data_IF_485431645484
#
_entry.id   IF_485431645484
#
_cell.length_a   1.000
_cell.length_b   1.000
_cell.length_c   1.000
_cell.angle_alpha   90.00
_cell.angle_beta   90.00
_cell.angle_gamma   90.00
#
_symmetry.space_group_name_H-M   'P 1'
#
loop_
_entity.id
_entity.type
_entity.pdbx_description
1 polymer ?
#
# COMPACT_ATOMS: atom_id res chain seq x y z
N UNK A 1 41.86 -38.56 15.62
CA UNK A 1 40.32 -38.42 15.12
C UNK A 1 39.70 -37.27 16.00
N UNK A 2 40.44 -36.92 16.99
CA UNK A 2 39.10 -35.34 17.52
C UNK A 2 39.88 -33.78 16.25
N UNK A 3 40.82 -34.04 15.22
CA UNK A 3 40.20 -33.10 14.47
C UNK A 3 39.43 -32.88 13.41
N UNK A 4 38.88 -34.55 13.30
CA UNK A 4 37.93 -35.10 11.50
C UNK A 4 36.45 -34.26 12.79
N UNK A 5 36.63 -34.73 14.05
CA UNK A 5 34.91 -34.10 14.31
C UNK A 5 34.92 -33.02 14.74
N UNK A 6 35.45 -31.76 14.65
CA UNK A 6 35.73 -30.30 15.01
C UNK A 6 35.75 -30.11 13.57
N UNK A 7 35.89 -30.14 12.62
CA UNK A 7 35.38 -30.04 11.19
C UNK A 7 34.70 -30.38 10.56
N UNK A 8 33.78 -31.77 11.16
CA UNK A 8 32.18 -31.65 10.60
C UNK A 8 31.12 -31.17 11.84
N UNK A 9 31.71 -30.55 12.95
CA UNK A 9 31.18 -29.65 13.82
C UNK A 9 31.22 -28.22 13.02
N UNK A 10 32.12 -27.68 12.45
CA UNK A 10 32.57 -26.34 11.76
C UNK A 10 31.15 -26.45 10.83
N UNK A 11 31.37 -27.36 9.62
CA UNK A 11 30.32 -27.64 8.39
C UNK A 11 28.52 -27.65 8.88
N UNK A 12 28.76 -28.08 10.03
CA UNK A 12 27.02 -28.21 10.37
C UNK A 12 26.65 -27.06 10.94
N UNK A 13 27.54 -25.50 11.14
CA UNK A 13 27.65 -24.32 11.36
C UNK A 13 27.04 -23.55 10.78
N UNK A 14 27.45 -23.90 9.25
CA UNK A 14 27.58 -23.13 7.88
C UNK A 14 26.53 -23.02 7.32
N UNK A 15 25.24 -23.65 7.82
CA UNK A 15 23.88 -23.70 6.99
C UNK A 15 23.29 -22.45 7.88
N UNK A 16 23.82 -21.54 7.48
CA UNK A 16 23.20 -19.98 7.49
C UNK A 16 21.60 -19.77 7.03
N UNK A 17 20.99 -19.49 8.20
CA UNK A 17 19.39 -19.02 7.68
C UNK A 17 19.49 -17.88 7.11
N UNK A 18 19.80 -18.38 5.68
CA UNK A 18 19.10 -16.98 4.50
C UNK A 18 17.56 -17.39 4.87
N UNK A 19 17.17 -17.11 5.79
CA UNK A 19 15.67 -16.57 5.82
C UNK A 19 15.49 -15.53 4.74
N UNK A 20 16.07 -14.95 3.60
CA UNK A 20 15.64 -14.41 2.42
C UNK A 20 14.52 -15.16 1.89
N UNK A 21 13.33 -14.18 2.33
CA UNK A 21 12.32 -14.39 1.42
C UNK A 21 12.74 -14.87 0.03
N UNK A 22 12.21 -15.86 -0.10
CA UNK A 22 12.40 -16.59 -1.57
C UNK A 22 11.71 -15.93 -2.47
N UNK A 23 11.91 -15.17 -3.35
CA UNK A 23 10.63 -14.38 -4.03
C UNK A 23 10.59 -15.80 -4.71
N UNK A 24 9.27 -15.97 -4.92
CA UNK A 24 8.21 -17.22 -5.50
C UNK A 24 8.54 -16.57 -7.30
N UNK A 25 9.34 -16.64 -8.16
CA UNK A 25 9.61 -16.97 -8.89
C UNK A 25 8.46 -17.56 -9.65
N UNK A 26 6.87 -17.16 -10.34
CA UNK A 26 6.12 -18.07 -10.26
C UNK A 26 6.35 -18.40 -12.13
N UNK A 27 7.10 -19.09 -12.76
CA UNK A 27 7.44 -18.61 -14.00
C UNK A 27 7.93 -17.18 -14.40
N UNK A 28 7.00 -16.95 -15.54
CA UNK A 28 7.46 -15.52 -16.14
C UNK A 28 6.54 -14.42 -15.18
N UNK A 29 5.69 -14.55 -13.89
CA UNK A 29 5.26 -13.57 -13.17
C UNK A 29 6.55 -12.62 -12.25
N UNK A 30 6.40 -11.46 -12.56
CA UNK A 30 7.65 -10.35 -11.84
C UNK A 30 6.31 -10.00 -11.02
N UNK A 31 7.15 -10.44 -9.73
CA UNK A 31 6.16 -9.65 -8.53
C UNK A 31 7.04 -8.57 -7.71
N UNK A 32 6.33 -7.44 -7.86
CA UNK A 32 6.86 -6.49 -7.58
C UNK A 32 6.02 -6.04 -6.32
N UNK A 33 6.66 -5.20 -5.29
CA UNK A 33 5.97 -4.93 -4.11
C UNK A 33 6.05 -2.91 -5.16
N UNK A 34 4.97 -2.46 -4.88
CA UNK A 34 4.62 -1.11 -5.72
C UNK A 34 4.51 -0.27 -4.29
N UNK A 35 5.17 0.54 -3.91
CA UNK A 35 5.21 2.01 -3.29
C UNK A 35 5.66 3.13 -4.23
N UNK A 36 5.07 3.96 -4.28
CA UNK A 36 4.77 5.08 -5.11
C UNK A 36 5.37 5.92 -4.54
N UNK A 37 5.75 6.33 -3.26
CA UNK A 37 6.56 7.05 -2.44
C UNK A 37 7.15 6.80 -1.01
N UNK A 38 8.72 7.02 -1.21
CA UNK A 38 9.39 6.46 0.17
C UNK A 38 8.95 7.37 1.86
N UNK A 39 7.85 8.91 1.67
CA UNK A 39 7.67 9.69 2.61
C UNK A 39 6.55 10.12 1.99
N UNK A 40 4.96 10.58 3.17
CA UNK A 40 4.08 11.27 2.90
C UNK A 40 3.83 12.24 4.03
N UNK A 41 2.82 12.91 3.91
CA UNK A 41 2.94 13.96 5.10
C UNK A 41 1.18 13.33 5.57
N UNK A 42 1.10 13.77 7.01
CA UNK A 42 0.30 13.14 7.27
C UNK A 42 -1.76 13.23 7.01
N UNK A 43 -2.29 12.43 7.40
CA UNK A 43 -3.33 12.36 6.18
C UNK A 43 -3.38 12.16 5.01
N UNK A 44 -2.09 12.15 4.04
CA UNK A 44 -1.97 11.75 2.69
C UNK A 44 -2.52 10.36 3.28
N UNK A 45 -3.10 9.74 1.54
CA UNK A 45 -3.41 8.37 1.09
C UNK A 45 -2.16 8.13 0.19
N UNK A 46 -1.90 6.92 0.91
CA UNK A 46 -0.35 5.84 0.26
C UNK A 46 -1.11 4.92 -0.45
N UNK A 47 -0.36 4.19 -1.62
CA UNK A 47 -1.12 3.61 -2.00
C UNK A 47 -0.38 1.99 -1.67
N UNK A 48 -0.47 0.77 -0.84
CA UNK A 48 0.26 0.16 -0.45
C UNK A 48 -0.42 -1.08 -1.11
N UNK A 49 0.67 -2.13 -2.32
CA UNK A 49 0.31 -3.12 -2.76
C UNK A 49 1.47 -3.62 -3.80
N UNK A 50 1.06 -4.47 -4.85
CA UNK A 50 2.11 -5.11 -5.87
C UNK A 50 1.23 -5.26 -6.92
N UNK A 51 2.74 -5.35 -7.63
CA UNK A 51 2.31 -5.50 -9.18
C UNK A 51 2.39 -7.21 -9.66
N UNK A 52 1.64 -7.83 -10.70
CA UNK A 52 1.81 -9.31 -10.78
C UNK A 52 1.90 -8.67 -12.49
N UNK A 53 3.26 -9.43 -13.23
CA UNK A 53 3.23 -9.12 -14.64
C UNK A 53 3.09 -10.57 -15.43
N UNK A 54 2.56 -10.62 -16.64
CA UNK A 54 2.53 -11.75 -17.52
C UNK A 54 1.45 -12.90 -16.90
N UNK A 55 0.05 -12.79 -16.07
CA UNK A 55 -0.65 -13.24 -15.38
C UNK A 55 -1.58 -13.79 -16.33
N UNK A 56 -1.82 -14.98 -16.34
CA UNK A 56 -2.94 -15.86 -17.62
C UNK A 56 -4.23 -15.66 -16.88
N UNK A 57 -4.82 -15.12 -18.07
CA UNK A 57 -6.39 -14.76 -17.84
C UNK A 57 -6.61 -16.02 -17.19
N UNK A 58 -8.32 -15.98 -16.26
CA UNK A 58 -8.96 -16.92 -15.57
C UNK A 58 -7.96 -17.36 -14.32
N UNK A 59 -6.92 -16.54 -13.82
CA UNK A 59 -6.66 -16.76 -12.65
C UNK A 59 -6.73 -15.79 -11.55
N UNK A 60 -7.31 -16.50 -10.00
CA UNK A 60 -8.20 -15.80 -9.73
C UNK A 60 -7.44 -15.41 -8.38
N UNK A 61 -7.82 -14.81 -7.59
CA UNK A 61 -6.93 -13.90 -6.36
C UNK A 61 -7.91 -13.99 -5.25
N UNK A 62 -7.40 -14.10 -3.73
CA UNK A 62 -8.23 -14.11 -2.80
C UNK A 62 -7.45 -13.26 -1.78
N UNK A 63 -8.22 -12.44 -1.26
CA UNK A 63 -6.96 -11.58 -0.45
C UNK A 63 -6.69 -12.02 1.02
N UNK A 64 -6.68 -11.46 2.06
CA UNK A 64 -6.61 -11.55 3.22
C UNK A 64 -7.58 -10.81 4.27
N UNK A 65 -8.68 -11.12 4.65
CA UNK A 65 -9.49 -9.73 5.54
C UNK A 65 -8.53 -9.04 6.26
N UNK A 66 -8.78 -7.64 5.60
CA UNK A 66 -8.41 -6.55 6.29
C UNK A 66 -9.44 -5.95 7.04
N UNK A 67 -9.67 -5.54 8.19
CA UNK A 67 -10.51 -4.44 8.84
C UNK A 67 -9.85 -3.24 8.67
N UNK A 68 -11.05 -2.49 9.72
CA UNK A 68 -10.08 -1.06 9.40
C UNK A 68 -9.12 -0.34 9.24
N UNK A 69 -8.05 -1.15 9.93
CA UNK A 69 -6.73 -1.31 10.47
C UNK A 69 -5.54 -2.18 9.91
N UNK A 70 -4.50 -1.57 9.66
CA UNK A 70 -3.41 -2.53 9.04
C UNK A 70 -2.24 -2.76 10.27
N UNK A 71 -2.38 -1.30 10.71
CA UNK A 71 -1.35 -1.82 11.75
C UNK A 71 -1.57 -0.79 12.93
N UNK A 72 -1.18 -0.50 14.47
CA UNK A 72 -1.64 0.90 15.17
C UNK A 72 -2.01 1.99 14.73
N UNK A 73 -1.15 2.43 13.67
CA UNK A 73 -1.44 3.65 13.45
C UNK A 73 -1.25 3.79 12.19
N UNK A 74 -1.70 2.27 11.41
CA UNK A 74 -2.14 2.62 9.79
C UNK A 74 -3.17 2.43 9.52
N UNK A 75 -4.34 3.10 9.21
CA UNK A 75 -5.49 3.12 9.02
C UNK A 75 -5.71 2.63 7.44
N UNK A 76 -6.54 1.37 6.98
CA UNK A 76 -7.20 1.35 5.69
C UNK A 76 -8.36 2.06 5.25
N UNK A 77 -7.90 2.97 4.20
CA UNK A 77 -9.05 4.21 3.50
C UNK A 77 -10.02 3.38 2.69
N UNK A 78 -9.34 2.36 1.76
CA UNK A 78 -9.78 1.38 0.96
C UNK A 78 -9.48 0.33 0.71
N UNK A 79 -10.37 -0.61 0.88
CA UNK A 79 -9.90 -2.35 0.75
C UNK A 79 -9.22 -2.30 -0.40
N UNK A 80 -8.78 -4.11 -0.74
CA UNK A 80 -8.30 -5.03 -1.49
C UNK A 80 -8.96 -3.77 -3.08
N UNK A 81 -7.99 -3.68 -3.41
CA UNK A 81 -8.17 -3.41 -5.18
C UNK A 81 -7.80 -4.12 -6.03
N UNK A 82 -7.87 -4.36 -7.47
CA UNK A 82 -7.21 -5.05 -8.32
C UNK A 82 -7.46 -4.08 -9.55
N UNK A 83 -6.57 -3.55 -10.78
CA UNK A 83 -6.72 -3.29 -11.28
C UNK A 83 -6.08 -3.61 -13.05
N UNK A 84 -6.33 -3.78 -14.24
CA UNK A 84 -5.66 -4.12 -14.83
C UNK A 84 -4.96 -3.33 -15.83
N UNK A 85 -3.68 -3.24 -15.93
CA UNK A 85 -2.21 -2.21 -16.29
C UNK A 85 -2.96 -2.68 -17.87
N UNK A 86 -2.27 -3.83 -18.37
CA UNK A 86 -2.29 -4.21 -19.77
C UNK A 86 -2.69 -5.49 -19.59
N UNK A 87 -3.19 -5.80 -21.41
CA UNK A 87 -3.67 -6.73 -21.75
C UNK A 87 -2.93 -7.33 -22.67
N UNK A 88 -2.10 -8.39 -22.75
CA UNK A 88 -1.46 -9.06 -23.85
C UNK A 88 -1.86 -10.03 -24.73
N UNK A 89 -2.18 -10.10 -25.89
CA UNK A 89 -3.23 -11.17 -26.50
C UNK A 89 -2.00 -11.62 -27.27
N UNK A 90 -1.58 -13.22 -26.68
CA UNK A 90 -0.98 -14.30 -27.66
C UNK A 90 -1.31 -14.60 -28.89
N UNK A 91 -0.78 -15.42 -29.90
CA UNK A 91 -1.06 -16.44 -30.68
C UNK A 91 -2.30 -17.35 -30.43
N UNK A 92 -3.07 -17.22 -31.63
CA UNK A 92 -4.35 -18.00 -32.00
C UNK A 92 -4.57 -19.91 -30.61
N UNK A 93 -4.89 -19.73 -29.70
CA UNK A 93 -4.91 -21.00 -28.71
C UNK A 93 -4.27 -20.63 -28.06
N UNK A 94 -3.56 -19.60 -27.48
CA UNK A 94 -2.97 -19.09 -26.19
C UNK A 94 -3.62 -18.42 -25.28
N UNK A 95 -4.01 -18.37 -23.95
CA UNK A 95 -4.34 -17.59 -22.85
C UNK A 95 -4.11 -15.98 -22.86
N UNK A 96 -4.65 -15.13 -22.92
CA UNK A 96 -4.10 -14.02 -22.75
C UNK A 96 -3.11 -13.80 -21.39
N UNK A 97 -2.17 -12.75 -21.79
CA UNK A 97 -1.58 -12.21 -20.24
C UNK A 97 -1.64 -11.18 -19.96
N UNK A 98 -2.54 -10.74 -18.81
CA UNK A 98 -2.54 -9.68 -18.27
C UNK A 98 -1.42 -8.83 -17.23
N UNK A 99 -1.25 -7.97 -16.91
CA UNK A 99 -0.42 -6.98 -16.11
C UNK A 99 -1.77 -6.47 -14.93
N UNK A 100 -1.18 -6.98 -13.80
CA UNK A 100 -2.15 -6.67 -12.75
C UNK A 100 -1.27 -5.97 -11.46
N UNK A 101 -2.26 -4.50 -11.62
CA UNK A 101 -1.92 -4.23 -10.05
C UNK A 101 -2.79 -4.29 -8.92
N UNK A 102 -2.47 -4.22 -8.02
CA UNK A 102 -3.27 -5.18 -6.64
C UNK A 102 -3.21 -4.39 -5.52
N UNK A 103 -4.05 -3.91 -4.22
CA UNK A 103 -3.35 -3.44 -3.06
C UNK A 103 -4.41 -2.67 -2.21
N UNK A 104 -3.97 -1.92 -1.42
CA UNK A 104 -4.64 -1.35 -0.29
C UNK A 104 -4.55 0.03 -0.78
N UNK A 105 -5.48 1.27 0.08
CA UNK A 105 -4.97 2.32 -0.03
C UNK A 105 -5.13 2.41 2.25
N UNK A 106 -4.04 2.95 2.23
CA UNK A 106 -4.08 3.76 3.42
C UNK A 106 -3.50 4.55 4.33
N UNK A 107 -3.73 5.12 5.16
CA UNK A 107 -3.25 6.58 5.68
C UNK A 107 -2.77 6.54 7.18
N UNK A 108 -2.29 7.44 7.95
CA UNK A 108 -1.72 7.64 9.22
C UNK A 108 -1.59 9.21 9.34
N UNK A 109 -2.28 9.24 10.71
CA UNK A 109 -2.36 10.21 11.44
C UNK A 109 -1.35 10.36 12.47
N UNK A 110 0.02 9.43 12.62
CA UNK A 110 0.89 10.20 13.43
C UNK A 110 2.32 10.26 12.62
N UNK A 111 2.67 10.81 13.05
CA UNK A 111 4.54 10.86 12.53
C UNK A 111 5.09 9.81 13.01
N UNK A 112 6.32 9.28 12.26
CA UNK A 112 7.03 8.05 11.99
C UNK A 112 7.28 7.29 10.83
N UNK A 113 8.51 7.08 11.48
CA UNK A 113 8.78 5.68 10.44
C UNK A 113 7.58 3.99 10.81
N UNK A 114 7.15 3.69 9.82
CA UNK A 114 6.98 2.43 9.88
C UNK A 114 6.77 1.27 8.78
N UNK A 115 6.84 0.06 8.88
CA UNK A 115 7.43 -0.80 8.66
C UNK A 115 5.85 -1.97 8.22
N UNK A 116 5.32 -1.74 6.96
CA UNK A 116 4.11 -1.91 6.42
C UNK A 116 4.44 -3.13 6.68
N UNK A 117 3.59 -4.57 7.21
CA UNK A 117 3.35 -5.81 6.91
C UNK A 117 3.67 -6.70 5.45
N UNK A 118 4.27 -7.93 5.59
CA UNK A 118 3.75 -7.97 4.19
C UNK A 118 3.06 -8.62 3.85
N UNK A 119 2.57 -8.03 2.19
CA UNK A 119 1.15 -8.94 1.30
C UNK A 119 1.35 -10.34 1.56
N UNK A 120 0.49 -10.89 1.61
CA UNK A 120 -0.01 -12.27 1.23
C UNK A 120 -0.90 -12.08 0.79
N UNK A 121 -0.95 -13.02 -0.63
CA UNK A 121 -2.02 -13.35 -1.44
C UNK A 121 -2.13 -14.54 -2.15
N UNK A 122 -3.57 -15.17 -1.79
CA UNK A 122 -3.95 -16.83 -2.94
C UNK A 122 -3.80 -16.05 -3.74
N UNK A 123 -2.97 -17.04 -4.65
CA UNK A 123 -3.82 -17.12 -6.40
C UNK A 123 -4.13 -18.99 -6.40
N UNK A 124 -5.03 -19.34 -7.24
CA UNK A 124 -5.81 -19.97 -7.82
C UNK A 124 -5.23 -19.78 -9.26
N UNK A 125 -4.02 -20.80 -9.88
CA UNK A 125 -3.81 -20.42 -11.54
C UNK A 125 -4.78 -21.59 -12.26
N UNK A 126 -5.52 -20.82 -13.49
CA UNK A 126 -6.34 -21.69 -14.34
C UNK A 126 -6.38 -23.11 -14.21
N UNK A 127 -5.06 -23.84 -14.16
CA UNK A 127 -4.77 -25.40 -13.99
C UNK A 127 -5.13 -26.17 -12.42
N UNK A 128 -5.61 -25.52 -11.43
CA UNK A 128 -6.48 -25.53 -10.36
C UNK A 128 -5.17 -25.51 -9.11
N UNK A 129 -3.98 -25.26 -9.72
CA UNK A 129 -2.80 -24.93 -8.36
C UNK A 129 -2.89 -23.83 -7.99
N UNK A 130 -3.10 -24.34 -6.41
CA UNK A 130 -3.34 -23.20 -5.42
C UNK A 130 -1.85 -22.73 -4.69
N UNK A 131 -1.74 -21.50 -5.18
CA UNK A 131 -0.46 -21.07 -4.14
C UNK A 131 -0.33 -19.58 -3.00
N UNK A 132 0.69 -19.22 -2.61
CA UNK A 132 0.38 -18.22 -2.15
C UNK A 132 1.94 -17.10 -2.30
N UNK A 133 1.39 -16.11 -2.73
CA UNK A 133 2.31 -14.99 -2.83
C UNK A 133 2.76 -13.98 -2.01
N UNK A 134 3.46 -14.10 -1.26
CA UNK A 134 4.02 -12.60 -0.23
C UNK A 134 5.20 -11.97 -0.94
N UNK A 135 4.98 -10.83 -0.52
CA UNK A 135 5.38 -9.54 -0.65
C UNK A 135 6.27 -9.00 0.35
N UNK A 136 7.43 -8.32 -0.07
CA UNK A 136 8.36 -8.00 1.19
C UNK A 136 7.72 -6.69 1.96
N UNK A 137 7.62 -6.66 2.86
CA UNK A 137 7.51 -5.83 3.87
C UNK A 137 8.23 -4.52 3.50
N UNK A 138 7.49 -3.28 3.43
CA UNK A 138 7.91 -2.09 3.04
C UNK A 138 8.29 -1.12 4.15
N UNK A 139 8.96 -0.12 3.70
CA UNK A 139 9.32 0.71 4.84
C UNK A 139 8.76 2.15 4.33
N UNK A 140 7.95 3.24 5.11
CA UNK A 140 7.06 4.54 4.72
C UNK A 140 7.59 5.41 5.79
N UNK A 141 7.70 6.52 5.56
CA UNK A 141 7.84 7.75 6.45
C UNK A 141 6.73 8.78 6.37
N UNK A 142 6.30 8.67 7.24
CA UNK A 142 5.02 9.71 7.77
C UNK A 142 5.68 11.14 8.42
N UNK A 143 5.41 12.24 7.32
CA UNK A 143 6.29 13.21 8.13
C UNK A 143 4.99 14.28 8.12
N UNK A 144 4.91 15.16 9.16
CA UNK A 144 4.25 16.65 9.53
C UNK A 144 4.61 17.46 8.07
N UNK A 145 3.94 18.35 7.86
CA UNK A 145 4.00 19.90 7.31
C UNK A 145 4.78 20.73 8.20
N UNK A 146 6.17 20.54 7.62
CA UNK A 146 6.49 22.09 7.99
C UNK A 146 5.77 23.15 8.42
N UNK A 147 5.61 23.61 9.22
CA UNK A 147 5.13 24.94 9.63
C UNK A 147 6.12 26.36 10.07
N UNK A 148 6.68 26.92 8.72
CA UNK A 148 7.15 28.24 9.35
C UNK A 148 6.62 29.18 10.70
N UNK A 149 7.02 28.80 11.85
CA UNK A 149 6.59 29.73 13.12
C UNK A 149 6.88 31.00 13.38
N UNK A 150 7.64 31.35 12.53
CA UNK A 150 8.81 32.51 12.23
C UNK A 150 7.78 33.56 11.48
N UNK A 151 7.21 33.57 10.57
CA UNK A 151 6.90 34.30 9.53
C UNK A 151 4.99 34.28 9.58
N UNK A 152 4.32 33.23 10.34
CA UNK A 152 2.90 33.00 11.00
C UNK A 152 2.69 34.25 11.76
N UNK A 153 1.59 34.88 10.71
CA UNK A 153 0.93 35.95 11.03
C UNK A 153 -0.18 35.46 11.36
N UNK A 154 -1.28 35.41 12.43
CA UNK A 154 -2.55 34.50 12.31
C UNK A 154 -3.65 35.67 12.25
N UNK A 155 -4.18 35.24 10.89
CA UNK A 155 -5.16 36.49 10.87
C UNK A 155 -6.44 36.36 11.27
N UNK A 156 -7.10 37.69 11.91
CA UNK A 156 -7.69 37.68 12.74
C UNK A 156 -9.18 37.41 11.74
N UNK A 157 -10.14 36.69 12.85
CA UNK A 157 -11.52 35.85 12.27
C UNK A 157 -12.45 37.14 11.43
N UNK A 158 -12.62 36.85 10.56
CA UNK A 158 -13.52 38.22 10.08
C UNK A 158 -14.62 38.50 10.90
N UNK A 159 -14.94 39.63 11.13
CA UNK A 159 -15.85 40.23 11.69
C UNK A 159 -17.32 39.55 11.08
N UNK A 160 -18.14 39.78 12.24
CA UNK A 160 -19.62 39.42 11.53
C UNK A 160 -19.94 40.95 10.77
N UNK A 161 -20.70 40.17 9.68
CA UNK A 161 -21.15 40.72 8.17
C UNK A 161 -22.28 41.21 9.01
N UNK A 162 -22.55 42.96 9.06
CA UNK A 162 -23.79 43.45 9.37
C UNK A 162 -24.27 43.96 7.92
N UNK A 163 -25.36 43.48 7.81
CA UNK A 163 -26.07 44.16 6.59
C UNK A 163 -26.64 45.48 6.98
N UNK A 164 -26.35 46.55 6.15
CA UNK A 164 -27.03 47.75 6.42
C UNK A 164 -28.68 47.69 6.48
N UNK A 165 -29.69 48.12 7.28
CA UNK A 165 -31.02 47.81 7.37
C UNK A 165 -31.56 48.82 6.18
N UNK A 166 -32.04 48.84 5.41
CA UNK A 166 -32.41 49.54 3.98
C UNK A 166 -33.83 50.52 4.61
N UNK A 167 -33.75 51.59 3.94
CA UNK A 167 -35.42 52.25 3.98
C UNK A 167 -36.79 51.21 3.77
N UNK A 168 -36.48 50.94 2.53
CA UNK A 168 -37.33 49.55 2.22
C UNK A 168 -37.92 48.49 3.28
N UNK A 169 -37.27 48.00 3.69
CA UNK A 169 -37.18 47.33 4.74
C UNK A 169 -38.46 47.84 6.38
N UNK A 170 -38.06 48.88 6.23
CA UNK A 170 -38.59 49.49 7.72
C UNK A 170 -40.07 50.40 7.35
N UNK A 171 -40.07 50.55 5.93
CA UNK A 171 -41.38 51.13 5.23
C UNK A 171 -42.25 50.85 5.82
N UNK A 172 -42.81 49.20 5.90
CA UNK A 172 -44.09 48.64 6.30
C UNK A 172 -44.23 48.39 7.55
N UNK A 173 -43.33 48.81 8.30
CA UNK A 173 -43.31 48.75 9.71
C UNK A 173 -44.06 50.31 10.55
N UNK A 174 -44.09 51.28 9.35
CA UNK A 174 -44.16 52.46 10.08
C UNK A 174 -45.38 52.92 9.33
N UNK A 175 -45.86 52.62 8.36
CA UNK A 175 -46.81 53.03 8.26
C UNK A 175 -47.85 52.40 8.47
#
# INVERSE_FOLDING_TARGET
>A
MHKVLIYTLMALMSVGLSAQGKMVQMGDAVLEPLQERDSVLIADQLFYGFELRKVEEGTRFAFPQVKDTLMTNIRIVKSWQMDTLKVTRQKKGQSRLMDLKGGLTVTSFDEGIYYLPPLAVQRLSKDGVLDTLVFAPQKVEIKTMPVDTATFKPHDIKGVIRYPVTFAEVAPWVA
#
